data_IF_217155867820
#
_entry.id   IF_217155867820
#
_cell.length_a   1.000
_cell.length_b   1.000
_cell.length_c   1.000
_cell.angle_alpha   90.00
_cell.angle_beta   90.00
_cell.angle_gamma   90.00
#
_symmetry.space_group_name_H-M   'P 1'
#
loop_
_entity.id
_entity.type
_entity.pdbx_description
1 polymer ?
#
# COMPACT_ATOMS: atom_id res chain seq x y z
N UNK A 1 46.10 -5.96 24.36
CA UNK A 1 46.65 -4.50 24.10
C UNK A 1 45.57 -3.30 23.93
N UNK A 2 44.52 -2.73 23.94
CA UNK A 2 45.21 -1.43 24.33
C UNK A 2 44.20 -0.53 22.66
N UNK A 3 43.65 0.69 22.82
CA UNK A 3 42.94 2.04 22.98
C UNK A 3 42.02 2.08 22.33
N UNK A 4 40.77 3.19 22.95
CA UNK A 4 39.82 4.12 21.86
C UNK A 4 41.26 5.66 21.39
N UNK A 5 40.59 5.77 20.53
CA UNK A 5 41.21 7.27 19.47
C UNK A 5 39.80 7.81 18.70
N UNK A 6 39.50 8.87 19.93
CA UNK A 6 38.74 10.34 19.71
C UNK A 6 39.14 10.25 18.70
N UNK A 7 38.30 11.20 17.49
CA UNK A 7 38.70 12.35 16.34
C UNK A 7 37.50 13.21 16.39
N UNK A 8 37.55 14.33 16.56
CA UNK A 8 36.00 15.38 16.65
C UNK A 8 37.06 16.25 15.72
N UNK A 9 36.83 16.89 14.92
CA UNK A 9 36.55 18.11 13.99
C UNK A 9 35.69 19.01 13.82
N UNK A 10 35.17 19.72 14.97
CA UNK A 10 35.68 21.11 15.10
C UNK A 10 35.34 21.82 13.04
N UNK A 11 34.43 22.30 13.61
CA UNK A 11 34.38 23.92 12.93
C UNK A 11 33.47 24.60 13.47
N UNK A 12 34.04 26.33 13.81
CA UNK A 12 33.08 27.18 13.96
C UNK A 12 32.36 27.68 13.48
N UNK A 13 31.20 28.37 14.10
CA UNK A 13 30.95 30.03 13.97
C UNK A 13 30.06 30.33 15.17
N UNK A 14 30.33 31.07 16.11
CA UNK A 14 29.82 31.65 17.16
C UNK A 14 28.91 33.02 15.89
N UNK A 15 27.95 33.04 15.99
CA UNK A 15 26.77 34.54 15.55
C UNK A 15 26.50 35.19 16.47
N UNK A 16 27.19 35.95 17.55
CA UNK A 16 25.93 36.69 18.64
C UNK A 16 24.85 37.66 17.62
N UNK A 17 23.81 37.60 18.05
CA UNK A 17 22.74 38.76 17.41
C UNK A 17 21.59 38.71 18.18
N UNK A 18 21.54 39.26 19.11
CA UNK A 18 20.43 40.50 19.45
C UNK A 18 18.81 39.94 19.42
N UNK A 19 17.93 39.63 20.35
CA UNK A 19 16.91 40.66 21.01
C UNK A 19 15.83 40.47 19.96
N UNK A 20 15.13 39.94 19.95
CA UNK A 20 13.88 40.63 20.08
C UNK A 20 12.67 39.57 20.69
N UNK A 21 12.24 39.77 22.05
CA UNK A 21 10.93 38.88 22.57
C UNK A 21 9.80 39.14 21.68
N UNK A 22 8.94 37.89 20.88
CA UNK A 22 7.86 37.93 20.36
C UNK A 22 7.45 37.13 21.07
N UNK A 23 6.57 37.02 21.91
CA UNK A 23 5.32 36.10 22.97
C UNK A 23 4.49 36.07 21.64
N UNK A 24 4.50 35.14 21.08
CA UNK A 24 3.64 34.28 19.95
C UNK A 24 2.80 33.44 21.04
N UNK A 25 1.44 34.23 21.54
CA UNK A 25 0.47 33.27 21.90
C UNK A 25 0.01 32.55 20.81
N UNK A 26 0.41 31.35 20.78
CA UNK A 26 -0.56 30.51 19.05
C UNK A 26 -1.30 29.82 19.96
N UNK A 27 -2.90 30.32 19.62
CA UNK A 27 -3.71 29.26 19.95
C UNK A 27 -3.13 28.22 19.24
N UNK A 28 -2.93 27.17 20.05
CA UNK A 28 -2.88 25.86 19.93
C UNK A 28 -4.73 25.37 19.54
N UNK A 29 -4.77 25.62 18.39
CA UNK A 29 -6.11 25.03 17.33
C UNK A 29 -5.75 23.79 17.25
N UNK A 30 -5.81 23.30 18.53
CA UNK A 30 -6.24 21.71 18.79
C UNK A 30 -6.78 20.85 17.57
N UNK A 31 -6.81 21.31 16.83
CA UNK A 31 -7.75 20.20 15.34
C UNK A 31 -7.22 18.87 16.09
N UNK A 32 -8.37 18.38 17.18
CA UNK A 32 -8.87 17.18 17.31
C UNK A 32 -9.07 16.84 15.88
N UNK A 33 -7.81 16.35 15.43
CA UNK A 33 -8.48 15.48 13.67
C UNK A 33 -9.29 14.78 14.37
N UNK A 34 -10.33 14.17 14.62
CA UNK A 34 -11.39 12.97 14.50
C UNK A 34 -10.59 12.64 13.44
N UNK A 35 -10.01 11.12 13.76
CA UNK A 35 -9.47 9.98 13.20
C UNK A 35 -10.70 9.29 12.67
N UNK A 36 -11.85 9.99 11.74
CA UNK A 36 -12.48 8.90 10.77
C UNK A 36 -11.75 7.75 10.75
N UNK A 37 -11.92 6.91 11.54
CA UNK A 37 -11.22 5.32 11.14
C UNK A 37 -12.39 5.08 10.05
N UNK A 38 -11.78 5.48 8.87
CA UNK A 38 -12.20 5.36 7.71
C UNK A 38 -12.37 3.67 7.44
N UNK A 39 -13.46 3.36 7.28
CA UNK A 39 -13.44 1.62 7.41
C UNK A 39 -13.08 1.38 6.08
N UNK A 40 -12.40 0.43 5.94
CA UNK A 40 -12.20 -0.72 4.47
C UNK A 40 -13.16 -1.06 4.08
N UNK A 41 -14.34 -0.55 2.71
CA UNK A 41 -14.49 -0.41 2.30
C UNK A 41 -14.85 -1.72 1.24
N UNK A 42 -15.44 -2.15 0.23
CA UNK A 42 -15.49 -3.16 -0.68
C UNK A 42 -14.56 -2.77 -1.72
N UNK A 43 -14.55 -1.51 -2.45
CA UNK A 43 -14.09 -0.15 -3.45
C UNK A 43 -12.67 -0.53 -3.42
N UNK A 44 -12.46 -0.28 -1.75
CA UNK A 44 -10.79 -0.11 -1.42
C UNK A 44 -10.20 -0.88 -1.33
N UNK A 45 -11.05 -2.40 -1.11
CA UNK A 45 -10.56 -4.25 -1.09
C UNK A 45 -10.61 -4.30 -2.82
N UNK A 46 -11.02 -3.81 -3.23
CA UNK A 46 -11.15 -3.92 -4.77
C UNK A 46 -9.73 -3.60 -5.26
N UNK A 47 -9.83 -2.09 -5.21
CA UNK A 47 -8.40 -1.32 -5.33
C UNK A 47 -7.26 -2.15 -5.18
N UNK A 48 -6.97 -2.57 -3.59
CA UNK A 48 -5.71 -3.16 -3.52
C UNK A 48 -5.59 -4.28 -4.05
N UNK A 49 -6.60 -5.41 -4.20
CA UNK A 49 -6.86 -6.31 -5.71
C UNK A 49 -6.33 -5.94 -6.98
N UNK A 50 -6.68 -4.71 -7.45
CA UNK A 50 -6.24 -4.00 -8.89
C UNK A 50 -4.67 -3.94 -8.16
N UNK A 51 -4.11 -3.41 -7.75
CA UNK A 51 -2.81 -2.92 -8.02
C UNK A 51 -2.24 -3.69 -7.38
N UNK A 52 -2.54 -4.89 -6.40
CA UNK A 52 -1.49 -6.31 -6.51
C UNK A 52 -1.70 -7.05 -7.38
N UNK A 53 -2.79 -7.45 -8.00
CA UNK A 53 -2.62 -8.33 -9.69
C UNK A 53 -1.71 -7.31 -10.72
N UNK A 54 -1.63 -6.24 -11.09
CA UNK A 54 -1.26 -5.65 -11.72
C UNK A 54 0.24 -5.71 -11.25
N UNK A 55 0.74 -5.40 -10.53
CA UNK A 55 2.30 -5.65 -9.36
C UNK A 55 2.81 -7.01 -9.53
N UNK A 56 1.89 -8.30 -10.41
CA UNK A 56 2.48 -9.33 -10.23
C UNK A 56 2.48 -9.58 -11.51
N UNK A 57 1.94 -8.69 -12.87
CA UNK A 57 1.98 -8.89 -14.12
C UNK A 57 3.36 -8.18 -14.87
N UNK A 58 3.85 -9.00 -15.79
CA UNK A 58 4.86 -8.45 -16.64
C UNK A 58 4.78 -7.05 -16.94
N UNK A 59 3.52 -6.70 -17.41
CA UNK A 59 2.93 -5.42 -17.96
C UNK A 59 1.46 -5.00 -17.11
N UNK A 60 1.91 -4.20 -16.03
CA UNK A 60 0.84 -3.63 -15.57
C UNK A 60 0.11 -2.97 -16.02
N UNK A 61 0.45 -1.83 -17.29
CA UNK A 61 -0.29 -1.31 -18.27
C UNK A 61 -1.33 -1.33 -18.76
N UNK A 62 -1.25 -3.07 -19.65
CA UNK A 62 -2.01 -3.68 -20.17
C UNK A 62 -2.72 -4.61 -19.48
N UNK A 63 -2.79 -4.88 -18.42
CA UNK A 63 -3.66 -5.80 -17.16
C UNK A 63 -4.95 -5.16 -17.24
N UNK A 64 -6.48 -5.99 -17.48
CA UNK A 64 -7.77 -5.80 -17.59
C UNK A 64 -8.23 -6.39 -16.74
N UNK A 65 -8.56 -5.54 -15.81
CA UNK A 65 -9.38 -6.31 -14.56
C UNK A 65 -10.91 -5.82 -14.45
N UNK A 66 -12.00 -6.37 -15.02
CA UNK A 66 -13.26 -6.24 -14.83
C UNK A 66 -13.48 -5.92 -13.14
N UNK A 67 -14.86 -5.23 -12.85
CA UNK A 67 -14.96 -5.00 -11.80
C UNK A 67 -15.92 -6.28 -11.40
N UNK A 68 -15.67 -6.91 -9.82
CA UNK A 68 -15.78 -8.16 -9.37
C UNK A 68 -16.55 -7.27 -7.93
N UNK A 69 -17.66 -7.92 -7.48
CA UNK A 69 -18.72 -7.98 -6.36
C UNK A 69 -17.56 -8.36 -5.28
N UNK A 70 -17.46 -7.95 -4.29
CA UNK A 70 -16.65 -8.76 -2.85
C UNK A 70 -17.56 -9.63 -2.75
N UNK A 71 -17.02 -10.93 -2.09
CA UNK A 71 -17.49 -11.95 -0.92
C UNK A 71 -16.75 -11.53 0.12
N UNK A 72 -17.66 -10.62 1.52
CA UNK A 72 -17.36 -10.75 2.43
C UNK A 72 -17.50 -11.52 3.60
N UNK A 73 -16.63 -11.52 4.77
CA UNK A 73 -17.15 -11.95 5.88
C UNK A 73 -16.44 -11.11 6.82
N UNK A 74 -16.45 -11.53 8.46
CA UNK A 74 -15.94 -10.30 9.57
C UNK A 74 -14.68 -10.27 9.44
N UNK A 75 -14.00 -10.64 8.43
CA UNK A 75 -12.11 -11.07 8.41
C UNK A 75 -12.16 -10.46 7.02
N UNK A 76 -12.45 -11.09 6.30
CA UNK A 76 -11.82 -10.36 4.81
C UNK A 76 -12.94 -10.28 3.58
N UNK A 77 -12.43 -8.97 2.67
CA UNK A 77 -13.10 -9.22 1.60
C UNK A 77 -12.48 -10.39 0.73
N UNK A 78 -13.39 -10.99 -0.20
CA UNK A 78 -12.49 -11.87 -1.55
C UNK A 78 -13.24 -11.70 -2.60
N UNK A 79 -12.24 -11.16 -4.07
CA UNK A 79 -12.88 -11.05 -5.22
C UNK A 79 -11.87 -12.43 -5.63
N UNK A 80 -13.28 -13.12 -6.54
CA UNK A 80 -12.53 -14.48 -7.40
C UNK A 80 -13.15 -13.91 -8.47
N UNK A 81 -11.94 -14.22 -9.85
CA UNK A 81 -12.15 -13.70 -11.23
C UNK A 81 -11.87 -15.68 -11.84
N UNK A 82 -12.82 -16.06 -12.31
CA UNK A 82 -12.66 -17.20 -12.98
C UNK A 82 -11.80 -17.03 -14.82
N UNK A 83 -11.29 -17.75 -15.50
CA UNK A 83 -11.26 -17.82 -17.19
C UNK A 83 -12.70 -17.54 -17.22
N UNK A 84 -12.72 -16.37 -18.21
CA UNK A 84 -13.59 -16.08 -18.78
C UNK A 84 -14.85 -15.08 -18.14
N UNK A 85 -14.35 -14.86 -16.69
CA UNK A 85 -14.92 -13.68 -16.39
C UNK A 85 -14.69 -12.54 -16.74
N UNK A 86 -13.35 -11.92 -17.83
CA UNK A 86 -12.95 -11.30 -18.89
C UNK A 86 -11.48 -10.44 -17.84
N UNK A 87 -11.18 -10.93 -16.83
CA UNK A 87 -9.76 -10.71 -16.25
C UNK A 87 -8.45 -10.81 -17.16
N UNK A 88 -7.80 -10.11 -17.85
CA UNK A 88 -7.14 -10.49 -19.22
C UNK A 88 -5.58 -9.72 -18.39
N UNK A 89 -4.37 -10.88 -18.50
CA UNK A 89 -2.76 -10.47 -17.94
C UNK A 89 -2.30 -10.98 -19.16
N UNK A 90 -1.48 -9.64 -19.57
CA UNK A 90 -0.37 -10.47 -20.60
C UNK A 90 0.66 -10.75 -20.21
N UNK A 91 1.38 -11.54 -21.20
CA UNK A 91 2.65 -12.58 -21.01
C UNK A 91 3.83 -11.87 -21.46
N UNK A 92 4.91 -12.19 -21.23
CA UNK A 92 6.55 -11.14 -21.16
C UNK A 92 6.17 -10.81 -22.80
N UNK A 93 5.76 -11.55 -23.97
CA UNK A 93 5.45 -11.08 -24.84
C UNK A 93 4.45 -10.07 -25.52
N UNK A 94 3.72 -9.97 -24.17
CA UNK A 94 2.56 -8.76 -24.35
C UNK A 94 1.30 -9.80 -25.18
N UNK A 95 0.97 -10.84 -25.02
CA UNK A 95 -0.09 -11.37 -25.59
C UNK A 95 -0.99 -11.76 -24.47
N UNK A 96 -2.76 -11.32 -24.54
CA UNK A 96 -3.07 -11.25 -23.67
C UNK A 96 -4.00 -12.54 -23.39
N UNK A 97 -3.89 -13.13 -22.38
CA UNK A 97 -4.49 -14.36 -21.82
C UNK A 97 -5.75 -14.78 -20.65
N UNK A 98 -6.58 -15.26 -21.20
CA UNK A 98 -7.84 -15.10 -19.84
C UNK A 98 -7.57 -15.76 -18.73
N UNK A 99 -7.29 -14.52 -17.88
CA UNK A 99 -6.79 -15.24 -16.29
C UNK A 99 -7.52 -15.51 -15.29
N UNK A 100 -7.54 -16.51 -14.44
CA UNK A 100 -8.66 -16.99 -13.07
C UNK A 100 -7.40 -16.20 -11.87
N UNK A 101 -8.09 -15.63 -11.00
CA UNK A 101 -7.47 -14.80 -9.76
C UNK A 101 -8.92 -14.96 -8.75
N UNK A 102 -7.72 -15.22 -7.72
CA UNK A 102 -8.37 -15.08 -6.11
C UNK A 102 -7.79 -14.05 -5.17
N UNK A 103 -8.11 -12.90 -5.02
CA UNK A 103 -7.78 -11.76 -4.07
C UNK A 103 -8.25 -11.85 -2.98
N UNK A 104 -7.65 -11.85 -1.75
CA UNK A 104 -8.60 -11.76 -0.30
C UNK A 104 -7.50 -10.41 -0.01
N UNK A 105 -8.57 -9.66 0.85
CA UNK A 105 -8.06 -8.36 1.35
C UNK A 105 -8.28 -8.54 2.90
N UNK A 106 -7.41 -8.37 3.96
CA UNK A 106 -7.77 -8.18 5.37
C UNK A 106 -7.93 -7.05 5.83
N UNK A 107 -9.54 -7.15 6.28
CA UNK A 107 -10.04 -5.45 7.05
C UNK A 107 -9.53 -4.90 8.07
N UNK A 108 -8.51 -5.99 9.05
CA UNK A 108 -7.80 -5.06 10.00
C UNK A 108 -6.79 -4.30 10.08
N UNK A 109 -5.32 -5.33 9.05
CA UNK A 109 -4.86 -4.78 8.40
C UNK A 109 -4.39 -3.84 6.99
N UNK A 110 -5.48 -3.82 6.31
CA UNK A 110 -6.20 -3.55 5.02
C UNK A 110 -4.97 -3.58 4.16
N UNK A 111 -4.53 -4.76 3.96
CA UNK A 111 -3.75 -5.25 3.39
C UNK A 111 -3.81 -6.51 2.21
N UNK A 112 -3.97 -7.01 1.09
CA UNK A 112 -3.63 -8.42 0.36
C UNK A 112 -3.40 -9.16 1.18
N UNK A 113 -3.56 -10.20 1.68
CA UNK A 113 -3.06 -11.36 3.02
C UNK A 113 -3.17 -12.53 1.56
N UNK A 114 -3.87 -12.56 0.54
CA UNK A 114 -3.99 -13.67 -0.60
C UNK A 114 -3.85 -12.37 -1.82
N UNK A 115 -3.09 -13.66 -2.82
CA UNK A 115 -3.48 -13.12 -4.35
C UNK A 115 -2.93 -14.75 -4.59
N UNK A 116 -3.86 -15.36 -5.62
CA UNK A 116 -2.89 -16.39 -6.56
C UNK A 116 -4.00 -16.21 -7.72
N UNK A 117 -3.09 -16.78 -8.64
CA UNK A 117 -3.01 -16.03 -10.53
C UNK A 117 -2.92 -17.60 -11.03
N UNK A 118 -3.99 -18.28 -11.79
CA UNK A 118 -3.84 -19.51 -12.06
C UNK A 118 -3.30 -20.71 -11.88
N UNK A 119 -4.12 -20.44 -10.25
CA UNK A 119 -3.35 -21.65 -9.23
C UNK A 119 -2.16 -21.51 -8.67
N UNK A 120 -1.67 -20.43 -8.87
CA UNK A 120 -0.08 -19.89 -8.01
C UNK A 120 -0.43 -18.70 -7.47
N UNK A 121 0.12 -19.58 -5.98
CA UNK A 121 -0.14 -18.58 -4.90
C UNK A 121 1.36 -17.56 -5.19
N UNK A 122 0.93 -16.06 -5.44
CA UNK A 122 1.80 -15.25 -5.43
C UNK A 122 2.14 -14.22 -4.07
N UNK A 123 1.56 -14.28 -3.59
CA UNK A 123 1.35 -13.77 -2.20
C UNK A 123 0.28 -14.20 -1.16
N UNK A 124 1.39 -15.26 -0.16
CA UNK A 124 0.95 -16.36 0.59
C UNK A 124 0.81 -15.17 2.09
N UNK A 125 -0.24 -15.72 2.76
CA UNK A 125 -0.89 -15.52 4.44
C UNK A 125 0.18 -15.39 5.56
#
# INVERSE_FOLDING_TARGET
MREAGSNRRWWKKAGSGLLAGLVVVGVVRSCTGVENESSLTAQDAHHLCTEAIKAAAPNAAQVEIPYKAARETVKVFSFIWRTGDGLKMPDPFGDQHDTAVVCRVGKERREVVHLEIDGETVLPQ
#
